data_IF_656587688443
#
_entry.id   IF_656587688443
#
_cell.length_a   1.000
_cell.length_b   1.000
_cell.length_c   1.000
_cell.angle_alpha   90.00
_cell.angle_beta   90.00
_cell.angle_gamma   90.00
#
_symmetry.space_group_name_H-M   'P 1'
#
loop_
_entity.id
_entity.type
_entity.pdbx_description
1 polymer ?
#
# COMPACT_ATOMS: atom_id res chain seq x y z
N UNK A 1 -10.24 -36.13 16.84
CA UNK A 1 -9.68 -37.67 16.37
C UNK A 1 -8.77 -37.18 14.77
N UNK A 2 -8.50 -35.90 14.76
CA UNK A 2 -7.21 -35.86 13.04
C UNK A 2 -5.60 -36.06 13.64
N UNK A 3 -5.21 -37.47 14.55
CA UNK A 3 -3.94 -37.75 14.42
C UNK A 3 -3.75 -38.79 13.08
N UNK A 4 -3.79 -38.56 11.82
CA UNK A 4 -2.79 -38.55 10.94
C UNK A 4 -1.94 -37.87 10.54
N UNK A 5 -0.91 -38.71 10.71
CA UNK A 5 0.51 -38.42 10.48
C UNK A 5 0.55 -37.84 8.99
N UNK A 6 0.02 -37.96 8.37
CA UNK A 6 0.59 -37.33 6.59
C UNK A 6 1.83 -37.01 6.36
N UNK A 7 2.77 -37.72 6.19
CA UNK A 7 4.01 -36.76 5.83
C UNK A 7 4.06 -35.70 5.81
N UNK A 8 4.71 -34.69 5.66
CA UNK A 8 4.29 -33.39 5.27
C UNK A 8 4.55 -33.85 3.73
N UNK A 9 4.01 -33.31 2.73
CA UNK A 9 3.68 -33.17 0.92
C UNK A 9 5.04 -32.28 0.73
N UNK A 10 6.18 -32.47 0.11
CA UNK A 10 6.74 -31.67 -0.64
C UNK A 10 6.16 -29.88 -0.96
N UNK A 11 6.93 -29.16 -1.34
CA UNK A 11 6.06 -28.17 -2.00
C UNK A 11 5.61 -27.88 -3.28
N UNK A 12 6.69 -29.01 -3.81
CA UNK A 12 5.86 -29.11 -5.43
C UNK A 12 4.64 -30.10 -5.14
N UNK A 13 4.47 -30.96 -4.46
CA UNK A 13 2.66 -31.48 -4.37
C UNK A 13 1.79 -29.98 -4.11
N UNK A 14 1.49 -29.16 -3.21
CA UNK A 14 0.92 -27.86 -3.16
C UNK A 14 0.76 -27.39 -4.19
N UNK A 15 2.00 -27.04 -4.89
CA UNK A 15 1.91 -25.93 -5.72
C UNK A 15 1.21 -26.55 -7.22
N UNK A 16 2.11 -27.74 -7.47
CA UNK A 16 1.06 -28.37 -8.78
C UNK A 16 -0.59 -28.28 -8.63
N UNK A 17 -1.01 -29.11 -7.28
CA UNK A 17 -2.52 -29.43 -7.27
C UNK A 17 -3.10 -27.62 -7.51
N UNK A 18 -2.35 -26.50 -6.78
CA UNK A 18 -2.75 -25.25 -6.91
C UNK A 18 -2.80 -24.59 -8.18
N UNK A 19 -2.06 -25.10 -9.20
CA UNK A 19 -1.68 -24.94 -10.36
C UNK A 19 -3.09 -25.23 -11.60
N UNK A 20 -3.35 -26.90 -11.03
CA UNK A 20 -4.84 -27.56 -11.63
C UNK A 20 -6.07 -26.75 -10.54
N UNK A 21 -5.84 -26.40 -9.52
CA UNK A 21 -7.28 -26.23 -9.50
C UNK A 21 -7.50 -24.52 -9.28
N UNK A 22 -6.95 -23.49 -8.82
CA UNK A 22 -7.16 -22.10 -9.05
C UNK A 22 -6.66 -21.49 -10.19
N UNK A 23 -7.29 -20.27 -9.78
CA UNK A 23 -7.64 -19.13 -11.17
C UNK A 23 -5.95 -19.18 -11.94
N UNK A 24 -6.16 -19.14 -12.66
CA UNK A 24 -4.95 -18.28 -13.47
C UNK A 24 -4.34 -16.77 -13.46
N UNK A 25 -5.27 -16.27 -12.33
CA UNK A 25 -4.97 -14.83 -12.12
C UNK A 25 -4.31 -14.67 -10.67
N UNK A 26 -3.83 -15.80 -10.37
CA UNK A 26 -3.14 -16.05 -9.28
C UNK A 26 -1.73 -15.54 -9.48
N UNK A 27 -0.93 -14.41 -8.57
CA UNK A 27 -0.27 -13.61 -8.65
C UNK A 27 1.54 -14.83 -7.79
N UNK A 28 1.51 -14.38 -6.30
CA UNK A 28 2.08 -14.83 -5.75
C UNK A 28 2.85 -16.23 -5.59
N UNK A 29 2.03 -17.49 -6.41
CA UNK A 29 2.69 -18.71 -6.15
C UNK A 29 3.96 -18.45 -7.63
N UNK A 30 3.62 -17.91 -8.60
CA UNK A 30 4.87 -17.87 -9.66
C UNK A 30 5.89 -17.68 -9.25
N UNK A 31 5.98 -16.09 -8.33
CA UNK A 31 7.02 -15.70 -7.77
C UNK A 31 7.55 -16.45 -6.97
N UNK A 32 7.18 -16.73 -6.09
CA UNK A 32 7.64 -17.48 -4.44
C UNK A 32 7.07 -18.90 -4.65
N UNK A 33 7.54 -20.18 -5.38
CA UNK A 33 7.05 -21.45 -5.45
C UNK A 33 7.19 -22.09 -4.64
N UNK A 34 6.17 -22.31 -2.94
CA UNK A 34 6.77 -22.77 -2.06
C UNK A 34 5.43 -22.70 -1.62
N UNK A 35 5.28 -23.76 -0.44
CA UNK A 35 3.95 -23.70 0.32
C UNK A 35 4.49 -23.22 1.85
N UNK A 36 3.47 -22.47 2.29
CA UNK A 36 3.30 -21.74 3.56
C UNK A 36 3.06 -22.70 4.65
N UNK A 37 3.95 -22.92 5.46
CA UNK A 37 3.34 -24.06 7.22
C UNK A 37 2.99 -23.42 7.95
N UNK A 38 4.70 -22.60 8.83
CA UNK A 38 4.56 -21.64 9.74
C UNK A 38 4.83 -20.06 9.43
N UNK A 39 4.29 -19.49 10.48
CA UNK A 39 4.86 -17.75 10.44
C UNK A 39 4.75 -17.59 11.81
N UNK A 40 6.44 -16.57 11.98
CA UNK A 40 6.26 -15.83 13.28
C UNK A 40 6.91 -14.43 13.06
N UNK A 41 6.53 -13.41 13.80
CA UNK A 41 7.07 -12.05 13.43
C UNK A 41 7.56 -12.03 11.99
N UNK A 42 8.70 -11.46 11.55
CA UNK A 42 9.21 -11.55 10.44
C UNK A 42 9.77 -12.58 9.61
N UNK A 43 9.67 -13.92 9.77
CA UNK A 43 9.73 -15.17 9.71
C UNK A 43 8.67 -16.01 8.77
N UNK A 44 9.04 -16.71 8.03
CA UNK A 44 7.74 -17.25 7.56
C UNK A 44 8.27 -18.76 7.16
N UNK A 45 7.98 -20.03 6.96
CA UNK A 45 8.81 -21.49 7.47
C UNK A 45 8.19 -22.44 6.33
N UNK A 46 8.44 -22.46 5.27
CA UNK A 46 7.53 -24.12 4.14
C UNK A 46 7.12 -25.33 4.89
N UNK A 47 6.36 -25.80 4.06
CA UNK A 47 6.25 -27.02 4.38
C UNK A 47 7.49 -28.10 4.43
N UNK A 48 8.61 -28.15 4.14
CA UNK A 48 9.88 -28.71 3.93
C UNK A 48 10.56 -28.39 5.20
N UNK A 49 10.57 -27.45 5.85
CA UNK A 49 10.82 -26.77 7.09
C UNK A 49 12.14 -25.57 7.10
N UNK A 50 11.87 -25.42 5.58
CA UNK A 50 13.00 -23.83 5.17
C UNK A 50 12.19 -23.15 5.70
N UNK A 51 13.06 -21.94 6.53
CA UNK A 51 12.94 -20.52 6.68
C UNK A 51 13.20 -19.73 5.94
N UNK A 52 11.94 -18.32 6.00
CA UNK A 52 12.33 -17.43 5.03
C UNK A 52 11.65 -16.31 5.84
N UNK A 53 13.20 -14.89 5.46
CA UNK A 53 12.84 -13.84 6.27
C UNK A 53 11.64 -13.10 5.41
N UNK A 54 10.87 -12.34 5.68
CA UNK A 54 9.48 -12.21 5.10
C UNK A 54 9.57 -10.42 5.03
N UNK A 55 10.06 -10.03 3.58
CA UNK A 55 10.26 -8.49 3.83
C UNK A 55 8.82 -7.65 2.87
N UNK A 56 7.70 -8.68 2.68
CA UNK A 56 6.89 -8.91 2.03
C UNK A 56 5.63 -8.36 2.95
N UNK A 57 5.33 -8.80 3.79
CA UNK A 57 4.38 -9.17 4.78
C UNK A 57 2.97 -9.07 4.60
N UNK A 58 2.21 -10.02 3.70
CA UNK A 58 1.29 -9.43 2.82
C UNK A 58 1.09 -8.12 2.28
N UNK A 59 2.04 -7.41 1.68
CA UNK A 59 1.43 -6.65 0.65
C UNK A 59 2.00 -4.91 1.97
N UNK A 60 2.78 -5.32 3.16
CA UNK A 60 2.06 -4.49 3.58
C UNK A 60 0.50 -4.92 5.29
N UNK A 61 -0.09 -5.89 4.99
CA UNK A 61 -0.99 -6.21 6.01
C UNK A 61 -0.57 -6.42 7.32
N UNK A 62 0.45 -7.46 7.58
CA UNK A 62 0.89 -7.64 8.77
C UNK A 62 1.95 -6.38 9.46
N UNK A 63 1.21 -5.44 10.02
CA UNK A 63 1.63 -4.57 10.54
C UNK A 63 2.49 -5.14 11.43
N UNK A 64 2.66 -5.72 12.63
CA UNK A 64 3.21 -6.53 13.55
C UNK A 64 3.90 -7.72 13.01
N UNK A 65 3.34 -8.05 11.73
CA UNK A 65 4.36 -9.16 11.84
C UNK A 65 3.31 -10.81 11.87
N UNK A 66 4.36 -11.24 11.39
CA UNK A 66 2.97 -12.80 11.67
C UNK A 66 3.12 -13.45 13.16
N UNK A 67 1.61 -13.52 13.18
CA UNK A 67 0.88 -14.29 14.74
C UNK A 67 1.51 -13.48 15.77
N UNK A 68 1.02 -12.02 15.76
CA UNK A 68 1.49 -11.53 17.02
C UNK A 68 0.86 -12.01 18.24
N UNK A 69 1.57 -11.65 19.52
CA UNK A 69 0.97 -12.71 20.33
C UNK A 69 0.12 -12.19 21.17
N UNK A 70 -0.31 -10.80 21.04
CA UNK A 70 -1.47 -9.86 21.91
C UNK A 70 -2.34 -10.10 20.96
N UNK A 71 -1.96 -9.90 19.55
CA UNK A 71 -3.38 -9.71 18.71
C UNK A 71 -4.21 -11.24 18.73
N UNK A 72 -3.18 -12.16 18.37
CA UNK A 72 -3.65 -13.57 18.30
C UNK A 72 -4.51 -13.54 20.27
N UNK A 73 -4.23 -13.66 21.42
CA UNK A 73 -5.16 -13.42 22.22
C UNK A 73 -6.13 -12.68 22.33
N UNK A 74 -6.47 -12.00 22.18
CA UNK A 74 -7.63 -10.97 22.17
C UNK A 74 -8.53 -11.51 20.96
N UNK A 75 -8.10 -11.85 19.86
CA UNK A 75 -9.22 -12.74 18.67
C UNK A 75 -9.38 -14.06 19.55
N UNK A 76 -8.37 -15.14 20.31
CA UNK A 76 -9.13 -16.58 20.80
C UNK A 76 -9.54 -15.98 22.11
N UNK A 77 -9.67 -14.31 22.65
CA UNK A 77 -10.70 -14.15 23.93
C UNK A 77 -12.23 -14.02 23.32
N UNK A 78 -12.07 -13.01 22.08
CA UNK A 78 -13.30 -12.82 21.10
C UNK A 78 -14.45 -14.03 21.13
N UNK A 79 -13.44 -15.25 20.32
CA UNK A 79 -14.14 -16.39 19.77
C UNK A 79 -14.46 -17.24 20.86
N UNK A 80 -14.16 -17.15 22.18
CA UNK A 80 -14.24 -18.18 23.98
C UNK A 80 -15.77 -17.15 24.29
N UNK A 81 -15.83 -16.10 23.82
CA UNK A 81 -16.55 -14.77 25.02
C UNK A 81 -17.86 -15.38 24.36
N UNK A 82 -17.81 -16.07 23.24
CA UNK A 82 -19.63 -16.05 22.54
C UNK A 82 -20.25 -14.88 22.27
N UNK A 83 -19.36 -13.83 21.82
CA UNK A 83 -19.99 -12.83 21.17
C UNK A 83 -20.10 -13.15 19.47
N UNK A 84 -21.07 -12.13 19.48
CA UNK A 84 -21.56 -12.55 17.72
C UNK A 84 -20.49 -12.28 16.71
N UNK A 85 -19.91 -13.24 15.78
CA UNK A 85 -18.67 -12.72 15.03
C UNK A 85 -19.24 -12.17 13.54
N UNK A 86 -20.27 -12.24 13.48
CA UNK A 86 -21.18 -11.94 12.14
C UNK A 86 -22.52 -10.76 12.78
N UNK A 87 -22.32 -9.81 12.11
CA UNK A 87 -23.44 -8.61 12.46
C UNK A 87 -24.00 -7.99 11.21
N UNK A 88 -23.63 -8.27 10.27
CA UNK A 88 -23.93 -7.14 9.30
C UNK A 88 -23.37 -5.84 9.43
N UNK A 89 -23.84 -4.64 9.67
CA UNK A 89 -23.91 -4.00 10.27
C UNK A 89 -24.33 -2.79 11.62
N UNK A 90 -24.85 -4.28 12.39
CA UNK A 90 -25.24 -3.91 13.84
C UNK A 90 -23.65 -3.46 14.55
N UNK A 91 -24.71 -2.73 15.41
CA UNK A 91 -23.20 -2.50 16.42
C UNK A 91 -23.27 -3.61 17.48
N UNK A 92 -21.96 -3.52 17.90
CA UNK A 92 -21.47 -4.38 19.08
C UNK A 92 -20.71 -3.81 19.89
N UNK A 93 -20.26 -3.94 21.31
CA UNK A 93 -19.51 -3.30 22.22
C UNK A 93 -17.69 -3.51 21.85
N UNK A 94 -17.52 -4.70 20.58
CA UNK A 94 -16.42 -4.59 19.90
C UNK A 94 -16.20 -3.44 18.72
N UNK A 95 -16.79 -3.40 17.84
CA UNK A 95 -16.95 -2.32 16.72
C UNK A 95 -17.09 -0.98 18.06
N UNK A 96 -17.88 -0.89 19.10
CA UNK A 96 -18.02 0.45 19.42
C UNK A 96 -16.76 0.94 20.23
N UNK A 97 -15.84 0.13 20.65
CA UNK A 97 -14.60 0.19 21.26
C UNK A 97 -13.61 0.61 19.93
N UNK A 98 -14.01 -0.40 19.11
CA UNK A 98 -12.75 0.01 17.80
C UNK A 98 -12.97 1.24 17.04
N UNK A 99 -14.15 1.79 16.80
CA UNK A 99 -14.62 3.16 16.39
C UNK A 99 -14.14 4.41 17.27
N UNK A 100 -14.34 4.09 18.40
CA UNK A 100 -13.95 4.83 19.61
C UNK A 100 -12.17 5.14 19.75
N UNK A 101 -11.97 3.98 19.39
CA UNK A 101 -10.22 3.79 19.05
C UNK A 101 -9.63 4.81 18.23
N UNK A 102 -10.62 4.16 17.04
CA UNK A 102 -10.06 5.19 15.74
C UNK A 102 -10.34 6.40 15.80
N UNK A 103 -11.76 7.14 16.10
CA UNK A 103 -11.82 8.15 16.37
C UNK A 103 -10.82 9.24 16.65
N UNK A 104 -10.21 8.61 17.98
CA UNK A 104 -9.62 8.72 18.82
C UNK A 104 -8.31 9.47 18.25
N UNK A 105 -7.98 8.76 16.91
CA UNK A 105 -6.22 8.88 16.61
C UNK A 105 -6.29 9.80 15.39
N UNK A 106 -7.83 10.49 14.70
CA UNK A 106 -8.33 10.81 13.47
C UNK A 106 -7.20 12.81 13.79
N UNK A 107 -7.14 13.45 13.11
CA UNK A 107 -6.90 14.69 12.96
C UNK A 107 -7.65 15.71 13.66
N UNK A 108 -7.63 16.62 14.24
CA UNK A 108 -8.23 16.94 15.15
C UNK A 108 -9.54 17.76 14.34
N UNK A 109 -9.41 18.31 13.59
CA UNK A 109 -10.81 18.89 12.50
C UNK A 109 -11.84 17.66 12.05
N UNK A 110 -11.00 15.84 12.39
CA UNK A 110 -11.97 14.64 11.47
C UNK A 110 -12.19 14.10 13.24
N UNK A 111 -11.84 14.29 14.27
CA UNK A 111 -12.24 13.79 15.12
C UNK A 111 -13.67 13.49 15.98
N UNK A 112 -13.83 14.59 15.55
CA UNK A 112 -15.69 14.79 16.10
C UNK A 112 -16.85 14.97 14.82
N UNK A 113 -16.25 15.13 13.74
CA UNK A 113 -16.63 15.86 12.28
C UNK A 113 -16.52 14.42 11.72
N UNK A 114 -16.21 13.23 11.78
CA UNK A 114 -16.07 12.37 10.79
C UNK A 114 -17.22 10.86 11.00
N UNK A 115 -17.17 10.32 10.22
CA UNK A 115 -17.86 9.22 10.06
C UNK A 115 -17.46 8.47 9.45
N UNK A 116 -18.02 7.01 9.71
CA UNK A 116 -16.92 6.05 9.22
C UNK A 116 -17.89 4.92 8.70
N UNK A 117 -17.69 4.71 7.35
CA UNK A 117 -18.33 3.43 6.59
C UNK A 117 -17.53 2.32 6.37
N UNK A 118 -17.70 1.03 7.23
CA UNK A 118 -17.37 -0.21 6.79
C UNK A 118 -17.66 -0.71 5.71
N UNK A 119 -16.98 -1.44 4.96
CA UNK A 119 -16.38 -2.01 3.49
C UNK A 119 -16.58 -3.43 3.52
N UNK A 120 -16.67 -4.47 2.24
CA UNK A 120 -16.35 -5.52 2.50
C UNK A 120 -14.72 -5.53 2.64
N UNK A 121 -14.26 -6.86 3.07
CA UNK A 121 -12.88 -6.82 3.19
C UNK A 121 -11.65 -6.55 2.63
N UNK A 122 -12.02 -6.32 0.83
CA UNK A 122 -11.07 -5.41 -0.23
C UNK A 122 -10.78 -4.11 0.31
N UNK A 123 -9.85 -3.09 0.49
CA UNK A 123 -9.64 -2.22 0.15
C UNK A 123 -10.15 -1.34 -1.08
N UNK A 124 -10.12 -1.97 -2.46
CA UNK A 124 -11.02 -1.91 -3.49
C UNK A 124 -12.72 -1.70 -3.29
N UNK A 125 -12.94 -1.96 -2.29
CA UNK A 125 -14.54 -1.74 -1.98
C UNK A 125 -14.87 -0.31 -1.61
N UNK A 126 -13.68 -0.47 -0.63
CA UNK A 126 -13.73 1.37 0.23
C UNK A 126 -13.13 2.58 -0.66
N UNK A 127 -12.24 2.11 -1.80
CA UNK A 127 -12.17 3.21 -3.08
C UNK A 127 -13.95 3.29 -3.64
N UNK A 128 -14.23 2.09 -4.00
CA UNK A 128 -15.80 1.95 -4.66
C UNK A 128 -16.75 2.92 -3.96
N UNK A 129 -16.72 2.95 -2.64
CA UNK A 129 -17.52 3.43 -1.76
C UNK A 129 -17.14 4.90 -1.65
N UNK A 130 -16.20 4.97 -1.73
CA UNK A 130 -15.21 6.53 -1.57
C UNK A 130 -15.87 7.36 -2.73
N UNK A 131 -15.87 7.07 -3.96
CA UNK A 131 -16.23 7.42 -5.06
C UNK A 131 -17.36 7.38 -5.27
N UNK A 132 -18.41 6.83 -4.78
CA UNK A 132 -20.06 6.89 -4.43
C UNK A 132 -20.25 7.77 -3.51
N UNK A 133 -19.98 7.96 -2.52
CA UNK A 133 -20.18 8.94 -1.57
C UNK A 133 -19.49 10.17 -1.77
N UNK A 134 -18.77 10.48 -2.70
CA UNK A 134 -17.84 11.83 -3.02
C UNK A 134 -19.05 12.59 -4.44
N UNK A 135 -19.69 11.57 -5.37
CA UNK A 135 -20.41 11.20 -6.76
C UNK A 135 -21.43 11.81 -5.97
N UNK A 136 -22.38 11.38 -4.73
CA UNK A 136 -23.67 11.28 -4.14
C UNK A 136 -23.62 12.93 -3.64
N UNK A 137 -22.59 12.97 -3.04
CA UNK A 137 -22.06 14.60 -2.07
C UNK A 137 -22.43 15.22 -3.11
N UNK A 138 -21.30 15.99 -4.15
CA UNK A 138 -21.42 16.48 -4.97
C UNK A 138 -22.15 16.69 -6.32
N UNK A 139 -22.48 15.64 -6.84
CA UNK A 139 -23.58 15.76 -7.61
C UNK A 139 -23.01 15.89 -9.08
N UNK A 140 -21.76 15.62 -9.01
CA UNK A 140 -20.59 15.56 -10.00
C UNK A 140 -20.60 13.85 -10.31
N UNK A 141 -19.94 14.20 -11.50
CA UNK A 141 -19.46 12.29 -12.64
C UNK A 141 -18.34 12.31 -12.71
N UNK A 142 -17.57 13.07 -12.86
CA UNK A 142 -16.09 12.68 -12.78
C UNK A 142 -15.03 12.74 -11.64
N UNK A 143 -13.94 12.07 -11.57
CA UNK A 143 -13.47 11.79 -10.71
C UNK A 143 -11.71 11.96 -11.08
N UNK A 144 -10.62 12.82 -10.13
CA UNK A 144 -9.24 12.86 -10.55
C UNK A 144 -8.58 11.80 -10.22
N UNK A 145 -7.70 11.12 -11.02
CA UNK A 145 -6.28 10.32 -10.56
C UNK A 145 -5.19 10.73 -10.60
N UNK A 146 -4.43 9.85 -10.11
CA UNK A 146 -2.53 10.41 -10.91
C UNK A 146 -2.20 9.15 -11.59
N UNK A 147 -1.66 9.26 -12.44
CA UNK A 147 -0.39 8.31 -12.78
C UNK A 147 0.06 7.67 -12.09
N UNK A 148 0.44 6.40 -12.35
CA UNK A 148 0.76 5.24 -11.26
C UNK A 148 0.29 4.68 -9.81
N UNK A 149 -0.67 5.56 -10.04
CA UNK A 149 -2.00 5.18 -8.64
C UNK A 149 -2.43 4.00 -8.97
N UNK A 150 -2.44 3.03 -7.52
CA UNK A 150 -2.58 1.95 -7.37
C UNK A 150 -4.27 1.94 -6.29
N UNK A 151 -5.14 1.86 -7.21
CA UNK A 151 -6.61 1.45 -5.80
C UNK A 151 -7.43 0.48 -5.80
N UNK A 152 -7.20 -0.75 -6.75
CA UNK A 152 -7.31 -1.98 -6.45
C UNK A 152 -7.77 -2.49 -7.63
N UNK A 153 -8.45 -3.78 -7.83
CA UNK A 153 -9.26 -4.42 -8.90
C UNK A 153 -10.19 -4.55 -8.75
N UNK A 154 -11.40 -3.88 -8.13
CA UNK A 154 -12.76 -3.74 -8.15
C UNK A 154 -12.35 -2.88 -9.78
N UNK A 155 -13.98 -2.73 -10.24
CA UNK A 155 -14.00 -2.14 -11.35
C UNK A 155 -13.69 -0.79 -11.11
N UNK A 156 -14.53 0.41 -10.11
CA UNK A 156 -14.34 1.54 -10.03
C UNK A 156 -13.41 1.62 -9.90
N UNK A 157 -12.70 1.02 -8.71
CA UNK A 157 -11.35 1.25 -8.33
C UNK A 157 -10.10 1.04 -9.52
N UNK A 158 -10.32 0.22 -10.14
CA UNK A 158 -9.62 -0.50 -11.15
C UNK A 158 -9.78 0.90 -12.67
N UNK A 159 -10.65 1.76 -12.59
CA UNK A 159 -11.03 2.76 -13.12
C UNK A 159 -9.71 3.84 -12.88
N UNK A 160 -9.90 4.33 -11.99
CA UNK A 160 -8.94 5.36 -11.32
C UNK A 160 -7.66 4.52 -11.27
N UNK A 161 -7.16 3.26 -11.25
CA UNK A 161 -5.59 2.82 -10.82
C UNK A 161 -4.95 3.10 -12.01
N UNK A 162 -3.70 3.54 -12.53
CA UNK A 162 -2.56 3.95 -13.16
C UNK A 162 -2.27 3.14 -13.92
N UNK A 163 -2.25 1.60 -13.29
CA UNK A 163 -1.43 0.58 -13.92
C UNK A 163 -2.41 0.19 -15.53
N UNK A 164 -1.89 0.28 -16.75
CA UNK A 164 -2.30 -0.06 -18.01
C UNK A 164 -2.52 -1.70 -17.92
N UNK A 165 -1.58 -2.40 -17.75
CA UNK A 165 -1.38 -3.81 -17.76
C UNK A 165 -2.47 -4.71 -17.07
N UNK A 166 -2.77 -4.21 -15.96
CA UNK A 166 -4.03 -4.56 -15.72
C UNK A 166 -5.42 -4.65 -15.69
N UNK A 167 -5.73 -3.28 -16.47
CA UNK A 167 -6.58 -3.16 -17.58
C UNK A 167 -7.16 -3.08 -19.13
N UNK A 168 -5.72 -3.33 -19.49
CA UNK A 168 -5.49 -3.20 -20.78
C UNK A 168 -6.70 -3.83 -21.78
N UNK A 169 -7.13 -5.22 -21.17
CA UNK A 169 -7.88 -6.74 -21.72
C UNK A 169 -9.76 -6.39 -21.40
N UNK A 170 -9.72 -5.30 -20.46
CA UNK A 170 -11.01 -4.92 -19.92
C UNK A 170 -11.89 -3.58 -20.51
N UNK A 171 -12.77 -3.84 -21.32
CA UNK A 171 -13.43 -2.66 -21.74
C UNK A 171 -14.40 -2.73 -20.37
N UNK A 172 -15.21 -0.88 -20.99
CA UNK A 172 -16.38 -0.31 -20.35
C UNK A 172 -16.32 -0.23 -18.90
N UNK A 173 -14.55 0.18 -18.57
CA UNK A 173 -14.39 0.51 -17.41
C UNK A 173 -15.37 1.30 -16.79
N UNK A 174 -14.93 1.97 -15.38
CA UNK A 174 -16.08 3.63 -15.39
C UNK A 174 -15.37 4.14 -15.64
N UNK A 175 -16.71 5.18 -16.93
CA UNK A 175 -16.18 6.17 -17.72
C UNK A 175 -15.95 7.71 -16.53
N UNK A 176 -15.42 8.60 -16.98
CA UNK A 176 -15.39 10.05 -16.47
C UNK A 176 -14.16 10.05 -15.29
N UNK A 177 -12.55 9.25 -15.75
CA UNK A 177 -11.54 9.73 -15.30
C UNK A 177 -10.64 10.49 -15.71
N UNK A 178 -10.32 11.52 -15.04
CA UNK A 178 -9.04 12.30 -15.51
C UNK A 178 -7.38 11.84 -14.60
N UNK A 179 -6.63 11.66 -15.29
CA UNK A 179 -5.34 11.18 -15.17
C UNK A 179 -4.51 12.65 -15.07
N UNK A 180 -4.26 12.68 -13.60
CA UNK A 180 -3.20 14.33 -14.12
C UNK A 180 -1.70 13.64 -13.69
N UNK A 181 -0.28 14.07 -14.03
CA UNK A 181 0.65 13.78 -13.78
C UNK A 181 1.10 13.54 -11.91
N UNK A 182 1.93 12.45 -11.37
CA UNK A 182 2.18 12.40 -10.41
C UNK A 182 3.57 12.69 -10.15
N UNK A 183 4.15 13.59 -9.47
CA UNK A 183 5.35 14.00 -9.52
C UNK A 183 6.26 13.38 -8.98
N UNK A 184 7.19 12.69 -9.85
CA UNK A 184 8.15 11.88 -9.54
C UNK A 184 9.90 12.33 -10.02
N UNK A 185 10.64 12.79 -8.92
CA UNK A 185 11.66 13.53 -9.76
C UNK A 185 12.80 12.65 -10.31
N UNK A 186 13.09 11.41 -9.98
CA UNK A 186 14.07 10.61 -10.48
C UNK A 186 13.13 10.29 -12.25
N UNK A 187 12.52 10.35 -12.52
CA UNK A 187 11.56 9.88 -14.29
C UNK A 187 10.62 10.81 -14.15
N UNK A 188 11.16 12.35 -13.84
CA UNK A 188 10.00 13.75 -13.91
C UNK A 188 8.98 12.95 -15.45
N UNK A 189 7.58 13.45 -15.23
CA UNK A 189 7.28 12.93 -15.97
C UNK A 189 7.04 14.69 -17.37
N UNK A 190 7.37 15.64 -16.72
CA UNK A 190 7.76 17.05 -17.83
C UNK A 190 9.21 17.18 -17.96
N UNK A 191 10.21 16.26 -17.72
CA UNK A 191 11.32 16.02 -18.23
C UNK A 191 12.13 17.09 -17.23
N UNK A 192 11.46 17.94 -16.52
CA UNK A 192 12.57 18.42 -15.27
C UNK A 192 13.09 17.55 -14.26
N UNK A 193 14.01 18.10 -12.83
CA UNK A 193 14.49 17.32 -12.04
C UNK A 193 14.11 18.00 -10.99
N UNK A 194 13.91 17.90 -9.64
CA UNK A 194 13.72 17.98 -8.55
C UNK A 194 12.70 19.03 -8.29
N UNK A 195 12.96 20.57 -7.96
CA UNK A 195 11.79 21.60 -7.32
C UNK A 195 11.11 22.08 -8.54
N UNK A 196 11.74 22.01 -9.95
CA UNK A 196 11.39 22.43 -11.04
C UNK A 196 10.12 21.69 -11.68
N UNK A 197 10.39 20.26 -11.43
CA UNK A 197 9.41 18.93 -11.77
C UNK A 197 7.93 18.90 -10.65
N UNK A 198 8.32 19.60 -9.06
CA UNK A 198 7.33 19.60 -8.34
C UNK A 198 6.44 20.97 -8.84
N UNK A 199 7.22 22.07 -8.85
CA UNK A 199 6.41 22.94 -9.37
C UNK A 199 5.74 23.30 -10.77
N UNK A 200 6.18 22.56 -11.82
CA UNK A 200 5.81 22.32 -12.99
C UNK A 200 4.24 21.60 -12.51
N UNK A 201 4.06 20.50 -11.86
CA UNK A 201 3.16 19.39 -11.42
C UNK A 201 2.34 20.14 -10.88
N UNK A 202 2.21 21.08 -9.63
CA UNK A 202 2.12 21.56 -8.77
C UNK A 202 1.03 22.97 -9.91
N UNK A 203 1.46 23.43 -10.27
CA UNK A 203 1.02 24.51 -11.86
C UNK A 203 0.02 23.55 -13.02
N UNK A 204 0.46 22.73 -13.31
CA UNK A 204 -0.47 22.20 -14.35
C UNK A 204 -1.46 21.26 -13.38
N UNK A 205 -1.45 20.87 -12.44
CA UNK A 205 -2.50 20.59 -11.50
C UNK A 205 -3.80 21.73 -11.05
N UNK A 206 -3.33 22.82 -10.92
CA UNK A 206 -4.09 23.95 -10.37
C UNK A 206 -4.93 24.53 -11.68
N UNK A 207 -3.99 25.04 -12.76
CA UNK A 207 -4.44 25.67 -13.91
C UNK A 207 -5.35 24.61 -14.72
N UNK A 208 -5.57 23.48 -14.75
CA UNK A 208 -6.25 22.56 -15.27
C UNK A 208 -7.61 22.38 -15.03
N UNK A 209 -7.62 22.47 -13.38
CA UNK A 209 -8.79 22.68 -12.55
C UNK A 209 -9.53 23.98 -12.58
N UNK A 210 -8.56 25.05 -12.78
CA UNK A 210 -9.48 26.21 -12.66
C UNK A 210 -9.23 26.91 -14.07
N UNK A 211 -8.85 26.50 -15.13
CA UNK A 211 -8.81 27.01 -16.53
C UNK A 211 -10.42 26.93 -17.12
N UNK A 212 -11.48 27.35 -17.35
CA UNK A 212 -12.53 26.98 -17.85
C UNK A 212 -12.24 26.47 -19.38
N UNK A 213 -11.47 26.99 -20.09
CA UNK A 213 -11.33 26.08 -21.19
C UNK A 213 -10.56 24.97 -21.07
N UNK A 214 -10.14 24.39 -20.14
CA UNK A 214 -9.54 23.15 -20.14
C UNK A 214 -10.04 21.70 -20.88
N UNK A 215 -11.25 21.92 -20.60
CA UNK A 215 -11.61 20.71 -20.98
C UNK A 215 -12.36 19.65 -19.64
N UNK A 216 -11.86 20.59 -18.71
CA UNK A 216 -11.84 18.79 -17.57
C UNK A 216 -12.68 19.75 -16.30
N UNK A 217 -13.62 18.91 -16.44
CA UNK A 217 -14.88 19.29 -15.86
C UNK A 217 -15.01 19.02 -14.22
N UNK A 218 -15.21 19.95 -13.57
CA UNK A 218 -14.72 19.79 -11.62
C UNK A 218 -15.28 18.73 -11.42
N UNK A 219 -14.19 17.35 -10.67
CA UNK A 219 -14.89 16.49 -10.48
C UNK A 219 -15.30 16.20 -9.33
N UNK A 220 -15.91 15.19 -8.76
CA UNK A 220 -16.23 14.45 -7.82
C UNK A 220 -15.84 14.38 -6.55
N UNK A 221 -14.33 13.90 -7.00
CA UNK A 221 -13.27 14.18 -5.75
C UNK A 221 -12.01 13.98 -6.61
N UNK A 222 -10.71 14.39 -6.13
CA UNK A 222 -9.62 13.78 -6.28
C UNK A 222 -8.71 12.54 -5.53
N UNK A 223 -8.72 11.51 -6.45
CA UNK A 223 -7.71 10.59 -5.29
C UNK A 223 -6.41 10.09 -5.72
N UNK A 224 -5.56 10.53 -4.11
CA UNK A 224 -4.17 10.45 -4.48
C UNK A 224 -3.76 9.23 -3.48
N UNK A 225 -2.52 8.80 -3.28
CA UNK A 225 -1.89 8.04 -2.82
C UNK A 225 -0.80 8.94 -2.27
N UNK A 226 -0.40 9.05 -0.69
CA UNK A 226 0.30 10.07 -0.37
C UNK A 226 1.52 9.88 -0.83
N UNK A 227 1.77 8.17 -0.64
CA UNK A 227 2.90 7.86 -1.17
C UNK A 227 2.38 6.41 -2.01
N UNK A 228 2.82 6.53 -3.46
CA UNK A 228 2.24 5.67 -4.42
C UNK A 228 3.13 4.22 -3.94
N UNK A 229 2.43 2.96 -3.94
CA UNK A 229 3.10 2.13 -3.08
C UNK A 229 3.08 0.55 -4.97
N UNK A 230 2.18 0.29 -5.23
CA UNK A 230 2.34 -0.43 -6.33
C UNK A 230 3.08 0.21 -7.89
N UNK A 231 2.62 1.58 -7.14
CA UNK A 231 3.28 2.84 -8.34
C UNK A 231 5.28 2.51 -8.48
N UNK A 232 5.73 2.05 -7.27
CA UNK A 232 7.46 2.01 -6.89
C UNK A 232 7.75 2.62 -6.14
N UNK A 233 7.06 3.12 -5.04
CA UNK A 233 7.63 3.74 -3.65
C UNK A 233 7.74 4.96 -3.64
N UNK A 234 6.55 5.71 -4.56
CA UNK A 234 7.22 7.44 -4.82
C UNK A 234 6.37 7.98 -4.01
N UNK A 235 7.08 8.83 -2.99
CA UNK A 235 6.72 9.90 -2.14
C UNK A 235 6.37 11.28 -2.98
N UNK A 236 4.66 11.68 -2.58
CA UNK A 236 4.55 12.70 -3.27
C UNK A 236 5.62 13.69 -2.39
N UNK A 237 6.29 15.57 -3.06
CA UNK A 237 6.52 16.32 -2.52
C UNK A 237 5.39 17.12 -1.84
N UNK A 238 6.02 17.45 -0.48
CA UNK A 238 4.94 18.27 0.44
C UNK A 238 4.53 19.21 -0.46
N UNK A 239 5.00 20.26 -1.08
CA UNK A 239 4.64 21.72 -1.96
C UNK A 239 3.50 20.74 -2.28
N UNK A 240 3.53 19.82 -3.21
CA UNK A 240 2.52 18.93 -3.84
C UNK A 240 1.22 18.84 -3.66
N UNK A 241 1.47 17.94 -2.34
CA UNK A 241 0.39 17.47 -1.60
C UNK A 241 -0.78 18.54 -0.96
N UNK A 242 0.23 19.76 -0.56
CA UNK A 242 -0.25 21.08 0.28
C UNK A 242 -1.45 21.50 -1.27
N UNK A 243 -1.14 21.59 -2.05
CA UNK A 243 -1.21 22.25 -3.86
C UNK A 243 -2.40 21.63 -3.27
N UNK A 244 -2.82 20.07 -3.73
CA UNK A 244 -3.30 19.31 -4.12
C UNK A 244 -4.70 19.48 -2.95
N UNK A 245 -4.50 19.68 -1.91
CA UNK A 245 -5.57 20.45 -0.62
C UNK A 245 -5.93 22.08 -0.84
N UNK A 246 -5.25 22.58 -1.08
CA UNK A 246 -5.54 23.81 -1.23
C UNK A 246 -6.56 24.10 -2.35
N UNK A 247 -6.12 23.41 -3.62
CA UNK A 247 -6.65 23.66 -5.01
C UNK A 247 -8.36 22.96 -4.77
N UNK A 248 -8.39 21.62 -4.04
CA UNK A 248 -8.84 20.98 -3.74
C UNK A 248 -10.46 21.81 -2.78
N UNK A 249 -9.79 22.38 -2.17
CA UNK A 249 -10.48 22.98 -0.68
C UNK A 249 -11.71 24.46 -1.45
N UNK A 250 -10.64 25.06 -2.67
CA UNK A 250 -10.68 26.19 -3.05
C UNK A 250 -11.97 26.10 -3.50
N UNK A 251 -12.13 24.56 -4.62
CA UNK A 251 -12.42 24.33 -5.34
C UNK A 251 -13.85 23.39 -5.47
N UNK A 252 -14.09 23.27 -4.08
CA UNK A 252 -15.11 22.56 -2.83
C UNK A 252 -15.09 21.09 -3.61
N UNK A 253 -14.15 20.77 -4.05
CA UNK A 253 -13.76 19.00 -4.40
C UNK A 253 -13.40 18.19 -3.52
N UNK A 254 -14.04 17.19 -2.59
CA UNK A 254 -13.30 16.22 -1.95
C UNK A 254 -11.97 15.72 -1.83
N UNK A 255 -11.31 15.77 -1.27
CA UNK A 255 -10.20 15.22 -1.17
C UNK A 255 -9.87 13.95 -0.78
N UNK A 256 -10.01 12.37 -1.60
CA UNK A 256 -9.40 11.31 -0.74
C UNK A 256 -8.24 11.37 -0.85
N UNK A 257 -7.90 10.79 0.36
CA UNK A 257 -6.33 10.29 0.58
C UNK A 257 -6.44 9.03 0.78
N UNK A 258 -5.95 7.89 -0.40
CA UNK A 258 -5.54 6.91 -0.02
C UNK A 258 -4.10 6.13 0.53
N UNK A 259 -4.87 6.22 2.10
CA UNK A 259 -3.78 5.64 3.18
C UNK A 259 -3.84 3.72 3.43
N UNK A 260 -4.54 3.21 2.10
CA UNK A 260 -4.49 1.77 2.53
C UNK A 260 -3.03 0.84 2.74
N UNK A 261 -1.89 1.43 1.81
CA UNK A 261 -0.49 1.00 2.09
C UNK A 261 0.17 1.52 2.83
N UNK A 262 0.12 3.14 2.98
CA UNK A 262 1.38 3.96 3.33
C UNK A 262 0.63 4.40 4.36
N UNK A 263 -0.12 4.65 5.18
CA UNK A 263 -0.77 4.33 6.03
C UNK A 263 -0.65 3.45 7.57
N UNK A 264 -1.09 3.64 8.47
CA UNK A 264 -1.20 2.66 9.49
C UNK A 264 0.52 2.52 10.15
N UNK A 265 0.81 3.90 10.34
CA UNK A 265 2.09 3.79 11.08
C UNK A 265 3.52 3.71 10.16
N UNK A 266 3.37 3.36 8.75
CA UNK A 266 3.90 2.58 7.67
C UNK A 266 5.15 3.64 7.47
N UNK A 267 4.94 4.84 7.21
CA UNK A 267 5.96 5.73 6.69
C UNK A 267 6.31 6.49 7.73
N UNK A 268 6.29 5.81 9.13
CA UNK A 268 6.64 6.78 10.81
C UNK A 268 5.92 7.54 10.89
N UNK A 269 4.70 8.11 10.56
CA UNK A 269 3.27 8.79 10.88
C UNK A 269 2.46 7.93 10.96
N UNK A 270 1.35 7.97 11.46
CA UNK A 270 0.34 7.69 11.63
C UNK A 270 -0.88 7.46 10.56
N UNK A 271 -0.55 8.51 9.87
CA UNK A 271 -1.20 8.70 8.12
C UNK A 271 -0.12 8.99 7.08
N UNK A 272 0.25 8.70 6.44
CA UNK A 272 1.21 9.64 5.10
C UNK A 272 1.07 10.56 4.98
N UNK A 273 0.02 11.36 4.90
CA UNK A 273 -0.65 12.82 4.35
C UNK A 273 -0.04 13.59 5.39
N UNK A 274 0.09 13.33 6.90
CA UNK A 274 0.94 13.93 8.09
C UNK A 274 1.77 14.75 7.49
N UNK A 275 2.92 14.30 6.67
CA UNK A 275 4.18 14.59 6.05
C UNK A 275 3.95 15.84 5.28
N UNK A 276 2.69 16.06 4.90
CA UNK A 276 2.93 17.27 4.11
C UNK A 276 1.61 18.38 4.94
N UNK A 277 1.58 18.26 6.00
CA UNK A 277 0.80 18.86 7.28
C UNK A 277 -0.56 18.88 6.58
N UNK A 278 -1.46 18.35 5.92
CA UNK A 278 -2.89 18.41 5.51
C UNK A 278 -3.57 17.61 6.24
N UNK A 279 -5.14 17.83 6.03
CA UNK A 279 -6.17 16.68 6.21
C UNK A 279 -7.35 16.39 5.45
N UNK A 280 -7.72 15.64 4.43
CA UNK A 280 -8.14 15.21 3.17
C UNK A 280 -9.61 15.41 4.15
N UNK A 281 -10.48 14.84 3.02
CA UNK A 281 -12.22 15.27 3.40
C UNK A 281 -12.21 13.83 3.53
N UNK A 282 -11.62 12.74 2.83
CA UNK A 282 -11.86 11.27 3.11
C UNK A 282 -10.83 10.66 3.34
N UNK A 283 -10.41 8.99 4.01
CA UNK A 283 -9.06 8.43 4.14
C UNK A 283 -9.80 7.13 3.90
N UNK A 284 -9.10 6.62 2.80
CA UNK A 284 -9.10 4.95 2.84
C UNK A 284 -8.48 4.27 4.02
N UNK A 285 -8.97 3.28 4.51
CA UNK A 285 -8.42 2.61 5.22
C UNK A 285 -8.99 1.31 5.32
N UNK A 286 -7.58 0.38 4.68
CA UNK A 286 -7.45 -1.19 4.56
C UNK A 286 -5.77 -1.99 5.30
N UNK A 287 -6.15 -3.00 5.08
CA UNK A 287 -4.79 -3.95 5.22
C UNK A 287 -4.14 -4.00 6.52
N UNK A 288 -3.08 -2.87 7.10
CA UNK A 288 -3.06 -3.21 8.41
C UNK A 288 -3.88 -3.02 9.45
N UNK A 289 -4.64 -1.87 9.45
CA UNK A 289 -6.02 -1.81 10.40
C UNK A 289 -6.89 -2.72 10.64
N UNK A 290 -7.08 -4.06 10.02
CA UNK A 290 -7.50 -4.96 10.58
C UNK A 290 -6.86 -6.33 11.72
N UNK A 291 -5.21 -5.56 11.86
CA UNK A 291 -4.72 -6.70 12.78
C UNK A 291 -4.36 -8.36 11.92
N UNK A 292 -3.75 -7.99 10.78
CA UNK A 292 -3.72 -9.52 9.94
C UNK A 292 -4.93 -9.62 9.88
N UNK A 293 -6.37 -9.43 9.95
CA UNK A 293 -7.62 -9.71 9.39
C UNK A 293 -8.16 -8.75 8.46
N UNK A 294 -9.23 -9.82 7.26
CA UNK A 294 -9.21 -8.46 6.24
C UNK A 294 -10.53 -7.68 6.85
N UNK A 295 -10.47 -6.10 7.00
CA UNK A 295 -11.00 -5.22 7.07
C UNK A 295 -10.65 -3.65 5.99
N UNK A 296 -11.33 -3.29 5.77
CA UNK A 296 -11.70 -2.17 5.01
C UNK A 296 -12.51 -1.14 5.25
N UNK A 297 -12.24 0.19 5.59
CA UNK A 297 -13.49 1.15 5.88
C UNK A 297 -12.88 2.55 5.24
N UNK A 298 -13.85 3.42 5.66
CA UNK A 298 -13.85 5.04 4.60
C UNK A 298 -14.25 5.77 5.84
N UNK A 299 -12.95 6.84 6.11
CA UNK A 299 -13.16 8.06 7.51
C UNK A 299 -13.51 8.99 6.33
N UNK A 300 -14.79 9.78 6.66
CA UNK A 300 -15.12 11.03 5.96
C UNK A 300 -15.52 12.16 6.56
N UNK A 301 -15.41 13.28 6.52
CA UNK A 301 -16.17 14.35 6.78
C UNK A 301 -17.35 14.52 6.52
N UNK A 302 -18.60 14.48 8.01
CA UNK A 302 -20.02 14.26 7.93
C UNK A 302 -20.71 15.40 6.61
N UNK A 303 -20.18 16.29 6.34
CA UNK A 303 -20.61 16.98 5.61
C UNK A 303 -20.81 16.47 4.17
N UNK A 304 -20.41 15.07 3.70
CA UNK A 304 -20.40 14.20 2.85
C UNK A 304 -21.44 13.22 2.68
N UNK A 305 -21.71 12.96 4.14
CA UNK A 305 -22.83 12.38 4.53
C UNK A 305 -24.17 12.26 4.18
N UNK A 306 -24.52 12.50 2.71
CA UNK A 306 -25.78 12.70 1.66
C UNK A 306 -26.19 11.63 1.47
N UNK A 307 -25.49 10.32 1.17
CA UNK A 307 -26.39 8.90 0.19
C UNK A 307 -27.79 8.32 1.45
N UNK A 308 -28.24 7.89 0.80
CA UNK A 308 -29.20 7.15 1.22
C UNK A 308 -28.85 5.93 1.94
N UNK A 309 -29.94 5.62 3.24
CA UNK A 309 -29.41 4.70 3.95
C UNK A 309 -29.97 3.06 2.87
N UNK A 310 -28.49 2.15 2.86
CA UNK A 310 -28.11 1.59 2.16
C UNK A 310 -27.70 1.42 1.12
N UNK A 311 -26.80 2.23 0.62
CA UNK A 311 -26.41 3.22 -0.33
C UNK A 311 -25.18 1.81 -0.71
N UNK A 312 -24.67 1.77 0.58
CA UNK A 312 -23.67 1.03 0.26
C UNK A 312 -23.62 -0.04 1.28
N UNK A 313 -24.57 -1.47 0.98
CA UNK A 313 -24.53 -2.25 2.17
C UNK A 313 -24.06 -3.42 1.83
N UNK A 314 -23.69 -4.25 2.53
CA UNK A 314 -23.11 -5.60 2.09
C UNK A 314 -22.91 -6.73 3.61
N UNK A 315 -22.93 -7.69 2.96
CA UNK A 315 -23.09 -9.16 4.10
C UNK A 315 -22.37 -8.72 5.44
N UNK A 316 -20.70 -8.97 5.07
CA UNK A 316 -19.23 -8.90 5.96
C UNK A 316 -18.94 -7.48 6.01
N UNK A 317 -19.99 -6.55 6.21
CA UNK A 317 -19.24 -5.42 6.67
C UNK A 317 -19.13 -5.26 8.25
N UNK A 318 -18.11 -5.19 8.60
CA UNK A 318 -17.44 -5.00 10.09
C UNK A 318 -17.15 -6.43 10.89
N UNK A 319 -16.41 -7.06 9.99
CA UNK A 319 -15.61 -8.38 10.99
C UNK A 319 -15.24 -7.90 12.28
N UNK A 320 -15.94 -8.72 12.94
CA UNK A 320 -15.98 -8.77 14.66
C UNK A 320 -14.36 -9.01 15.12
N UNK A 321 -13.67 -9.96 14.46
CA UNK A 321 -12.21 -10.50 14.60
C UNK A 321 -11.16 -9.49 14.40
N UNK A 322 -11.75 -9.00 12.83
CA UNK A 322 -10.87 -7.50 12.69
C UNK A 322 -10.75 -6.27 13.53
N UNK A 323 -11.89 -6.48 13.84
CA UNK A 323 -12.12 -5.23 14.40
C UNK A 323 -11.83 -4.71 15.82
N UNK A 324 -11.64 -6.55 16.48
CA UNK A 324 -10.91 -6.75 18.00
C UNK A 324 -9.25 -6.81 17.55
N UNK A 325 -8.76 -7.60 16.86
CA UNK A 325 -7.63 -6.92 16.13
C UNK A 325 -6.61 -6.06 15.71
N UNK A 326 -7.90 -5.31 15.29
CA UNK A 326 -7.44 -3.99 14.78
C UNK A 326 -7.04 -2.83 15.55
N UNK A 327 -8.01 -3.32 16.98
CA UNK A 327 -8.03 -2.57 18.60
C UNK A 327 -6.97 -2.35 19.08
N UNK A 328 -5.95 -3.62 19.22
CA UNK A 328 -5.12 -4.23 19.86
C UNK A 328 -3.83 -3.65 18.68
N UNK A 329 -4.08 -3.65 17.49
CA UNK A 329 -2.80 -2.77 16.80
C UNK A 329 -3.01 -1.77 16.49
N UNK A 330 -3.93 -0.37 16.46
CA UNK A 330 -4.13 0.99 16.69
C UNK A 330 -3.94 1.38 17.91
N UNK A 331 -4.06 0.55 18.55
CA UNK A 331 -3.32 0.99 19.93
C UNK A 331 -1.51 0.71 20.27
N UNK A 332 -1.18 -0.13 19.65
CA UNK A 332 0.59 0.04 19.38
C UNK A 332 1.16 0.61 18.55
N UNK A 333 0.48 0.63 17.27
CA UNK A 333 1.04 1.30 16.03
C UNK A 333 0.92 2.73 16.35
N UNK A 334 -0.22 3.29 17.53
CA UNK A 334 0.31 4.84 17.64
C UNK A 334 0.65 5.10 18.61
N UNK A 335 1.19 4.71 18.87
CA UNK A 335 2.54 5.09 19.75
C UNK A 335 3.82 6.17 19.42
N UNK A 336 3.78 7.34 20.00
CA UNK A 336 5.04 7.84 19.22
C UNK A 336 6.24 7.54 19.86
N UNK A 337 6.62 6.30 20.43
CA UNK A 337 7.69 5.72 20.31
C UNK A 337 7.99 4.73 19.42
N UNK A 338 6.78 3.94 19.18
CA UNK A 338 6.70 3.22 18.01
C UNK A 338 6.84 3.62 16.96
N UNK A 339 5.89 5.18 16.73
CA UNK A 339 6.24 5.78 14.78
C UNK A 339 7.43 5.93 15.09
N UNK A 340 8.22 6.64 16.02
CA UNK A 340 9.48 7.01 15.95
C UNK A 340 10.66 5.97 15.44
N UNK A 341 10.27 4.78 16.50
CA UNK A 341 11.06 3.66 15.69
C UNK A 341 11.40 3.09 14.27
N UNK A 342 10.05 2.87 13.42
CA UNK A 342 9.72 2.97 12.35
C UNK A 342 10.75 4.32 11.49
N UNK A 343 10.33 5.31 11.93
CA UNK A 343 11.07 6.12 11.33
C UNK A 343 12.86 5.92 11.13
N UNK A 344 13.01 5.73 12.77
CA UNK A 344 14.70 5.11 13.07
C UNK A 344 15.24 4.21 11.74
N UNK A 345 14.49 2.90 12.14
CA UNK A 345 14.64 2.27 11.00
C UNK A 345 14.75 2.31 9.63
N UNK A 346 13.83 3.00 9.29
CA UNK A 346 13.69 3.66 7.81
C UNK A 346 14.95 4.14 7.51
N UNK A 347 15.32 4.85 8.48
CA UNK A 347 16.54 5.35 8.24
C UNK A 347 17.97 5.65 7.99
N UNK A 348 17.64 4.32 9.10
CA UNK A 348 18.84 3.09 8.76
C UNK A 348 18.77 2.36 7.44
N UNK A 349 17.54 1.72 7.39
CA UNK A 349 17.67 0.80 5.93
C UNK A 349 18.11 1.62 4.61
N UNK A 350 17.46 3.31 4.58
CA UNK A 350 17.64 4.06 3.47
C UNK A 350 19.26 4.15 3.69
N UNK A 351 19.54 4.40 4.38
CA UNK A 351 21.32 4.71 4.55
C UNK A 351 21.88 3.37 3.80
N UNK A 352 21.64 2.67 4.25
CA UNK A 352 22.56 1.43 3.55
C UNK A 352 22.01 1.10 2.51
N UNK A 353 21.10 1.55 2.01
CA UNK A 353 20.66 0.88 0.29
C UNK A 353 21.37 2.00 0.01
N UNK A 354 21.41 3.35 0.29
CA UNK A 354 22.00 4.29 -0.48
C UNK A 354 23.98 3.90 -0.67
N UNK A 355 24.43 3.22 0.89
CA UNK A 355 25.60 3.03 0.69
C UNK A 355 25.97 1.51 -0.78
N UNK A 356 25.28 0.90 -0.52
CA UNK A 356 25.07 0.30 -1.39
C UNK A 356 24.94 0.24 -3.08
N UNK A 357 23.82 1.20 -2.85
CA UNK A 357 23.90 2.12 -4.77
C UNK A 357 25.02 2.70 -5.18
N UNK A 358 25.94 3.17 -4.26
CA UNK A 358 27.43 3.93 -4.56
C UNK A 358 28.51 2.64 -5.18
N UNK A 359 28.20 1.00 -5.11
CA UNK A 359 28.84 0.22 -5.17
C UNK A 359 28.46 -1.17 -6.29
N UNK A 360 27.18 -0.43 -7.10
CA UNK A 360 26.98 -1.02 -8.15
C UNK A 360 26.52 -0.38 -8.63
N UNK A 361 26.05 -0.80 -10.60
CA UNK A 361 25.50 -0.01 -11.59
C UNK A 361 24.46 -0.58 -11.83
N UNK A 362 23.34 -1.04 -11.26
CA UNK A 362 22.53 -1.64 -11.76
C UNK A 362 21.09 -1.15 -10.54
N UNK A 363 21.45 -0.07 -9.12
CA UNK A 363 20.41 0.70 -8.48
C UNK A 363 21.06 1.93 -9.14
N UNK A 364 19.42 2.07 -9.66
CA UNK A 364 19.33 3.38 -9.92
C UNK A 364 18.64 4.60 -9.29
N UNK A 365 17.83 4.33 -8.46
CA UNK A 365 17.03 5.49 -7.38
C UNK A 365 16.85 4.29 -6.02
N UNK A 366 17.12 4.84 -4.79
CA UNK A 366 16.43 4.29 -3.47
C UNK A 366 15.93 5.76 -2.86
N UNK A 367 14.28 5.70 -2.79
CA UNK A 367 13.05 6.63 -2.50
C UNK A 367 12.47 5.45 -1.21
N UNK A 368 11.28 6.60 -0.42
CA UNK A 368 10.75 5.99 0.44
C UNK A 368 10.30 6.77 2.20
N UNK A 369 9.67 6.28 2.61
CA UNK A 369 9.91 7.28 4.02
C UNK A 369 9.38 5.81 4.97
N UNK A 370 10.26 6.31 6.32
CA UNK A 370 9.98 4.92 7.34
C UNK A 370 10.59 3.83 6.48
N UNK A 371 9.83 2.31 6.96
CA UNK A 371 9.23 1.50 6.35
C UNK A 371 8.58 0.55 5.47
N UNK A 372 8.75 1.91 4.34
CA UNK A 372 8.56 1.55 3.08
C UNK A 372 9.21 2.31 2.32
N UNK A 373 10.05 1.53 1.43
CA UNK A 373 11.27 2.13 0.80
C UNK A 373 10.82 1.19 -0.69
N UNK A 374 11.77 1.45 -1.63
CA UNK A 374 12.00 1.57 -2.83
C UNK A 374 13.33 1.40 -3.83
N UNK A 375 13.56 0.11 -4.04
CA UNK A 375 14.82 0.43 -5.04
C UNK A 375 14.65 0.11 -6.51
N UNK A 376 14.86 1.05 -7.06
CA UNK A 376 14.69 0.82 -8.62
C UNK A 376 15.82 0.25 -9.26
N UNK A 377 15.78 -0.75 -9.56
CA UNK A 377 16.99 -1.49 -10.59
C UNK A 377 16.62 -1.02 -12.18
N UNK A 378 17.61 -0.84 -12.54
CA UNK A 378 17.93 -0.30 -13.72
C UNK A 378 18.94 -1.32 -14.87
N UNK A 379 18.96 -0.52 -16.01
CA UNK A 379 20.33 -1.77 -17.28
C UNK A 379 21.13 -0.51 -17.03
N UNK A 380 22.26 -1.00 -16.95
CA UNK A 380 23.41 -0.04 -16.87
C UNK A 380 23.97 0.27 -18.18
N UNK A 381 23.55 -0.69 -19.24
CA UNK A 381 24.12 -0.55 -20.63
C UNK A 381 23.00 0.18 -21.41
N UNK A 382 21.60 0.96 -20.74
CA UNK A 382 21.32 1.54 -21.56
C UNK A 382 20.96 2.71 -21.77
N UNK A 383 20.63 3.30 -22.62
CA UNK A 383 20.68 5.09 -22.54
C UNK A 383 19.96 5.57 -21.57
N UNK A 384 20.66 6.64 -20.99
CA UNK A 384 20.17 7.74 -20.12
C UNK A 384 19.30 8.36 -20.78
N UNK A 385 17.80 8.77 -19.81
CA UNK A 385 17.01 10.09 -20.29
C UNK A 385 17.37 11.62 -20.56
N UNK A 386 17.20 12.02 -20.88
CA UNK A 386 17.14 13.88 -20.22
C UNK A 386 17.33 14.35 -18.76
N UNK A 387 17.39 13.74 -18.17
CA UNK A 387 17.33 13.68 -16.49
C UNK A 387 18.92 13.49 -15.92
N UNK A 388 19.51 12.22 -17.29
CA UNK A 388 20.30 11.00 -16.72
C UNK A 388 20.11 9.84 -15.96
N UNK A 389 19.05 9.69 -16.03
CA UNK A 389 18.25 8.49 -15.60
C UNK A 389 18.24 6.94 -16.43
N UNK A 390 19.11 6.08 -15.82
CA UNK A 390 19.36 4.74 -17.05
C UNK A 390 17.74 4.24 -16.74
N UNK A 391 17.49 3.19 -17.48
CA UNK A 391 16.30 2.54 -18.31
C UNK A 391 16.14 1.65 -17.26
N UNK A 392 14.42 1.76 -16.86
CA UNK A 392 14.19 0.71 -15.84
C UNK A 392 14.25 -0.49 -16.20
N UNK A 393 14.50 -1.56 -15.62
CA UNK A 393 14.68 -3.30 -15.86
C UNK A 393 14.57 -3.52 -14.84
N UNK A 394 12.84 -4.57 -15.53
CA UNK A 394 11.94 -5.15 -14.57
C UNK A 394 12.31 -7.07 -14.84
N UNK A 395 13.29 -6.60 -16.31
CA UNK A 395 14.24 -8.25 -16.47
C UNK A 395 15.44 -8.33 -15.30
N UNK A 396 16.29 -7.17 -15.13
CA UNK A 396 17.30 -7.22 -13.72
C UNK A 396 16.33 -7.17 -12.73
N UNK A 397 16.04 -6.79 -12.13
CA UNK A 397 14.77 -6.55 -10.99
C UNK A 397 13.94 -8.32 -10.61
N UNK A 398 14.23 -8.90 -11.86
CA UNK A 398 13.41 -10.00 -11.52
C UNK A 398 14.81 -10.85 -10.98
N UNK A 399 15.78 -11.12 -11.90
CA UNK A 399 16.67 -11.68 -11.44
C UNK A 399 17.03 -11.66 -10.33
N UNK A 400 17.08 -9.92 -9.58
CA UNK A 400 17.40 -9.82 -8.07
C UNK A 400 16.58 -10.52 -7.20
N UNK A 401 15.18 -10.23 -7.67
CA UNK A 401 14.22 -10.96 -6.53
C UNK A 401 14.67 -12.41 -6.21
N UNK A 402 14.49 -13.14 -7.65
CA UNK A 402 14.75 -14.30 -7.62
C UNK A 402 15.98 -14.99 -7.04
N UNK A 403 17.18 -13.95 -7.05
CA UNK A 403 18.45 -14.53 -6.05
C UNK A 403 18.06 -14.06 -4.19
N UNK A 404 17.40 -13.55 -3.88
CA UNK A 404 16.96 -12.73 -2.88
C UNK A 404 15.87 -13.79 -2.44
N UNK A 405 15.06 -14.94 -3.43
CA UNK A 405 14.22 -15.89 -2.71
C UNK A 405 14.55 -16.95 -2.54
N UNK A 406 16.26 -17.34 -3.28
CA UNK A 406 16.89 -18.57 -3.02
C UNK A 406 17.97 -18.48 -1.87
N UNK A 407 18.59 -17.04 -1.45
CA UNK A 407 18.89 -16.75 -0.58
C UNK A 407 18.23 -16.77 1.06
N UNK A 408 16.77 -17.28 0.86
CA UNK A 408 15.46 -17.03 1.79
C UNK A 408 15.02 -15.70 2.05
N UNK A 409 15.27 -14.62 1.13
CA UNK A 409 14.41 -13.46 1.56
C UNK A 409 13.58 -13.41 0.54
N UNK A 410 12.31 -12.99 0.91
CA UNK A 410 11.30 -12.95 0.30
C UNK A 410 10.65 -11.01 0.39
N UNK A 411 11.22 -10.74 -1.09
CA UNK A 411 10.85 -9.46 -1.03
C UNK A 411 10.19 -9.03 -2.50
N UNK A 412 9.06 -8.40 -2.52
CA UNK A 412 8.05 -7.77 -3.28
C UNK A 412 8.74 -6.74 -4.64
N UNK A 413 8.82 -7.07 -5.74
CA UNK A 413 8.74 -6.25 -7.27
C UNK A 413 7.89 -5.68 -7.89
N UNK A 414 7.62 -4.37 -8.01
CA UNK A 414 6.54 -3.46 -8.19
C UNK A 414 7.23 -2.37 -9.13
N UNK A 415 6.28 -1.25 -9.00
CA UNK A 415 6.95 0.06 -10.22
C UNK A 415 6.33 -0.69 -11.98
N UNK A 416 7.02 1.02 -12.29
CA UNK A 416 6.73 1.01 -13.58
C UNK A 416 7.97 -0.45 -14.45
N UNK A 417 7.42 -0.93 -15.15
CA UNK A 417 7.50 -2.12 -15.53
C UNK A 417 8.35 -3.26 -14.95
N UNK A 418 7.51 -3.10 -13.87
CA UNK A 418 8.00 -4.69 -12.58
C UNK A 418 9.48 -3.94 -12.14
N UNK A 419 10.12 -2.46 -12.16
CA UNK A 419 11.47 -2.44 -12.02
C UNK A 419 12.27 -2.07 -10.72
N UNK A 420 11.18 -2.30 -9.71
CA UNK A 420 11.10 -1.47 -8.15
C UNK A 420 11.09 -2.66 -7.26
N UNK A 421 12.46 -2.88 -6.36
CA UNK A 421 12.03 -4.32 -5.10
C UNK A 421 11.98 -3.26 -3.90
N UNK A 422 10.87 -3.77 -3.31
CA UNK A 422 9.87 -2.76 -2.37
C UNK A 422 9.79 -3.63 -1.17
N UNK A 423 10.31 -2.71 -0.22
CA UNK A 423 10.67 -3.29 1.58
C UNK A 423 9.15 -3.25 2.02
N UNK A 424 8.58 -3.98 3.03
CA UNK A 424 7.49 -3.70 3.06
C UNK A 424 7.33 -4.83 4.34
N UNK A 425 8.14 -4.69 5.26
CA UNK A 425 8.28 -5.42 6.09
C UNK A 425 7.33 -5.56 7.47
N UNK A 426 7.25 -5.87 8.65
CA UNK A 426 6.90 -5.77 9.91
C UNK A 426 7.60 -4.21 10.14
N UNK A 427 6.26 -3.36 11.08
CA UNK A 427 6.95 -2.61 11.87
C UNK A 427 7.73 -2.60 12.73
N UNK A 428 7.51 -3.48 13.39
CA UNK A 428 8.15 -4.25 15.08
C UNK A 428 9.41 -5.00 14.37
N UNK A 429 9.55 -5.01 13.11
CA UNK A 429 11.23 -5.91 12.55
C UNK A 429 12.14 -5.58 13.57
N UNK A 430 13.07 -6.44 13.85
CA UNK A 430 14.18 -6.30 14.66
C UNK A 430 15.61 -5.68 13.94
N UNK A 431 16.47 -5.22 14.42
CA UNK A 431 17.60 -4.48 13.85
C UNK A 431 18.52 -5.58 13.10
N UNK A 432 18.31 -6.74 13.99
CA UNK A 432 18.84 -7.58 13.43
C UNK A 432 18.72 -8.29 11.85
N UNK A 433 17.21 -8.59 12.19
CA UNK A 433 16.41 -8.97 10.49
C UNK A 433 16.43 -8.24 9.45
N UNK A 434 16.51 -6.57 9.93
CA UNK A 434 17.16 -5.48 8.86
C UNK A 434 18.05 -6.00 8.52
N UNK A 435 19.57 -6.09 9.41
CA UNK A 435 20.87 -6.21 8.99
C UNK A 435 21.08 -7.52 7.92
N UNK A 436 20.27 -8.93 8.42
CA UNK A 436 20.15 -9.68 7.84
C UNK A 436 19.50 -9.63 6.38
N UNK A 437 18.42 -8.99 6.29
CA UNK A 437 17.84 -8.36 4.93
C UNK A 437 19.19 -7.64 4.06
N UNK A 438 19.79 -6.78 4.83
CA UNK A 438 20.70 -5.77 3.78
C UNK A 438 22.34 -6.54 3.34
N UNK A 439 21.91 -7.98 4.46
CA UNK A 439 22.93 -8.64 3.80
C UNK A 439 22.96 -9.40 2.84
N UNK A 440 21.67 -10.12 2.51
CA UNK A 440 21.33 -11.15 1.64
C UNK A 440 21.11 -9.96 0.00
N UNK A 441 20.16 -8.92 0.33
CA UNK A 441 19.93 -8.25 -0.50
C UNK A 441 21.36 -7.39 -0.86
N UNK A 442 22.38 -7.19 -0.45
CA UNK A 442 23.73 -6.76 -1.04
C UNK A 442 24.39 -7.41 -1.57
N UNK A 443 24.32 -8.88 -1.48
CA UNK A 443 25.13 -10.25 -1.81
C UNK A 443 24.24 -10.60 -2.94
N UNK A 444 23.18 -10.59 -2.92
CA UNK A 444 22.11 -10.45 -4.23
C UNK A 444 22.34 -9.60 -5.51
N UNK A 445 22.47 -8.31 -5.01
CA UNK A 445 22.09 -7.39 -6.16
C UNK A 445 23.96 -7.50 -6.82
N UNK A 446 25.34 -7.38 -5.54
CA UNK A 446 26.20 -7.32 -6.10
C UNK A 446 26.40 -8.57 -7.16
N UNK A 447 25.96 -9.56 -6.60
CA UNK A 447 25.99 -11.17 -7.83
C UNK A 447 25.51 -10.63 -8.91
N UNK A 448 24.38 -10.40 -9.14
CA UNK A 448 23.54 -9.97 -10.65
C UNK A 448 24.20 -8.87 -11.33
N UNK A 449 25.21 -7.90 -10.45
CA UNK A 449 25.61 -6.70 -10.74
C UNK A 449 27.27 -7.08 -11.68
N UNK A 450 27.72 -7.78 -10.98
CA UNK A 450 28.80 -8.65 -11.82
C UNK A 450 28.80 -9.54 -13.33
N UNK A 451 27.21 -9.86 -12.82
CA UNK A 451 27.22 -10.67 -14.11
C UNK A 451 26.29 -9.65 -15.11
N UNK A 452 25.75 -8.93 -15.34
CA UNK A 452 25.57 -7.74 -15.89
C UNK A 452 26.77 -7.32 -16.74
N UNK A 453 27.58 -7.08 -16.01
CA UNK A 453 29.09 -6.51 -16.08
C UNK A 453 29.97 -6.95 -17.25
N UNK A 454 29.44 -8.65 -17.40
CA UNK A 454 30.42 -9.34 -18.25
C UNK A 454 29.40 -9.82 -19.49
N UNK A 455 28.34 -9.29 -19.47
CA UNK A 455 27.93 -9.19 -20.66
C UNK A 455 27.79 -7.89 -21.86
#
# INVERSE_FOLDING_TARGET
>A
MYKDRVKPMQNSFYISRQEETESNARSYPRKFPFALAKAQGSWVEDVEGNRYLDFLCGAGTLALGHNDAEVNAAMVELITSNAPLHTLDLTTPTKDTFVETLQNLLPSNLKNNAKIQFCSPAGSDAVDAAIKLCKTATGRGTIAAFSGGYHGMGHGALSVTGNLGAKSKIQNLMGGVQFFPYPYSYRCPFGLGGDAGTKAACAYFERLLKDPESGVPLPAAVIIEPIQGEGGVIPAPVEFLQTVRRVTKELGIPMIADEIQCGMGRSGKLFAFEWADIVPDVILISKAIGGSQPLSLVVYNKDLDKWQPGAHAGTFRGNQLAMKAGTVTLNRISKTEFLADVKRKGDYLFSKLEELKQQVSIIGDVRGKGLMLGIEIVDPHGKKDSLGALPASGEICAQVQRECFNNRLIMEKGGRNGAVMRCLCALNVSDEDIDKMISIFSAAVKKIDAQIKKN
#
